data_IF_436453618586
#
_entry.id   IF_436453618586
#
_cell.length_a   1.000
_cell.length_b   1.000
_cell.length_c   1.000
_cell.angle_alpha   90.00
_cell.angle_beta   90.00
_cell.angle_gamma   90.00
#
_symmetry.space_group_name_H-M   'P 1'
#
loop_
_entity.id
_entity.type
_entity.pdbx_description
1 polymer ?
#
# COMPACT_ATOMS: atom_id res chain seq x y z
N UNK A 1 -6.27 -6.75 -11.36
CA UNK A 1 -4.64 -7.74 -10.73
C UNK A 1 -3.34 -7.29 -11.68
N UNK A 2 -3.89 -8.13 -13.21
CA UNK A 2 -2.76 -7.48 -13.93
C UNK A 2 -2.18 -6.37 -13.63
N UNK A 3 -3.22 -5.20 -14.08
CA UNK A 3 -2.51 -3.81 -14.60
C UNK A 3 -1.59 -3.36 -12.87
N UNK A 4 -2.39 -3.75 -12.13
CA UNK A 4 -1.83 -3.55 -10.73
C UNK A 4 -0.22 -4.26 -10.65
N UNK A 5 0.09 -5.30 -11.15
CA UNK A 5 1.51 -6.18 -11.02
C UNK A 5 2.12 -4.91 -11.93
N UNK A 6 1.88 -5.02 -13.08
CA UNK A 6 2.80 -4.28 -14.35
C UNK A 6 2.93 -2.67 -13.43
N UNK A 7 1.97 -1.88 -12.88
CA UNK A 7 2.37 -0.55 -12.51
C UNK A 7 3.56 -0.56 -11.11
N UNK A 8 3.16 -1.69 -9.96
CA UNK A 8 4.27 -2.49 -9.30
C UNK A 8 5.47 -2.45 -9.79
N UNK A 9 5.59 -3.06 -10.72
CA UNK A 9 7.04 -3.82 -11.32
C UNK A 9 7.36 -2.56 -11.48
N UNK A 10 7.28 -1.53 -12.39
CA UNK A 10 7.32 -0.74 -13.32
C UNK A 10 8.08 0.76 -12.45
N UNK A 11 7.20 1.19 -11.13
CA UNK A 11 7.36 1.96 -10.32
C UNK A 11 8.51 1.72 -9.66
N UNK A 12 8.61 0.35 -8.84
CA UNK A 12 9.55 -0.33 -8.47
C UNK A 12 10.92 -0.40 -9.06
N UNK A 13 11.08 -0.58 -10.93
CA UNK A 13 12.52 -0.03 -11.46
C UNK A 13 12.92 1.00 -11.86
N UNK A 14 11.87 2.37 -12.29
CA UNK A 14 11.91 3.42 -12.34
C UNK A 14 12.78 4.49 -11.11
N UNK A 15 11.78 3.94 -10.45
CA UNK A 15 11.66 4.73 -9.15
C UNK A 15 12.34 4.78 -7.65
N UNK A 16 11.70 3.50 -7.47
CA UNK A 16 12.88 2.93 -6.38
C UNK A 16 14.05 1.91 -6.12
N UNK A 17 14.58 1.49 -7.34
CA UNK A 17 15.58 0.42 -7.36
C UNK A 17 16.55 1.46 -7.57
N UNK A 18 16.72 2.32 -8.76
CA UNK A 18 17.65 3.74 -8.54
C UNK A 18 18.27 4.32 -7.63
N UNK A 19 17.44 4.67 -7.01
CA UNK A 19 17.29 5.24 -5.51
C UNK A 19 18.52 4.41 -4.37
N UNK A 20 18.02 2.79 -4.28
CA UNK A 20 18.58 1.82 -3.24
C UNK A 20 19.37 1.31 -4.08
N UNK A 21 19.99 1.06 -5.56
CA UNK A 21 21.16 0.85 -6.05
C UNK A 21 22.83 1.43 -5.61
N UNK A 22 22.44 2.48 -5.21
CA UNK A 22 23.75 3.21 -4.71
C UNK A 22 24.13 2.55 -3.23
N UNK A 23 23.33 1.80 -2.01
CA UNK A 23 23.79 1.39 -1.17
C UNK A 23 23.44 -0.14 -0.80
N UNK A 24 23.42 -1.02 -1.63
CA UNK A 24 23.60 -2.53 -1.42
C UNK A 24 24.13 -3.00 -0.42
N UNK A 25 24.64 -2.83 0.48
CA UNK A 25 25.52 -3.14 1.90
C UNK A 25 24.00 -2.74 2.82
N UNK A 26 22.99 -1.59 2.54
CA UNK A 26 22.21 -1.19 3.36
C UNK A 26 20.47 -1.81 2.55
N UNK A 27 20.50 -1.82 1.39
CA UNK A 27 19.20 -2.05 0.88
C UNK A 27 19.72 -3.20 -0.31
N UNK A 28 19.82 -4.44 -0.22
CA UNK A 28 20.05 -5.32 -0.99
C UNK A 28 18.98 -6.88 -0.66
N UNK A 29 18.11 -6.64 0.77
CA UNK A 29 16.66 -6.74 0.85
C UNK A 29 15.51 -6.51 1.96
N UNK A 30 14.61 -5.74 1.34
CA UNK A 30 13.79 -5.15 1.58
C UNK A 30 12.19 -5.46 1.61
N UNK A 31 11.14 -5.52 2.36
CA UNK A 31 9.81 -5.21 2.44
C UNK A 31 9.35 -3.68 2.10
N UNK A 32 8.62 -3.29 1.31
CA UNK A 32 7.95 -2.15 0.75
C UNK A 32 6.40 -2.16 0.81
N UNK A 33 5.58 -1.53 1.73
CA UNK A 33 4.57 -0.72 1.94
C UNK A 33 4.20 0.29 0.54
N UNK A 34 3.35 -0.43 -0.36
CA UNK A 34 3.30 0.41 -1.82
C UNK A 34 1.63 0.88 -1.30
N UNK A 35 1.13 2.53 -1.70
CA UNK A 35 -0.10 2.72 -1.48
C UNK A 35 -0.72 2.96 -3.08
N UNK A 36 -1.57 2.36 -3.96
CA UNK A 36 -1.75 2.15 -5.35
C UNK A 36 -3.12 3.40 -5.34
N UNK A 37 -3.62 4.58 -5.66
CA UNK A 37 -4.35 5.31 -5.91
C UNK A 37 -4.92 5.49 -7.35
N UNK A 38 -5.66 5.21 -7.56
CA UNK A 38 -6.54 5.20 -8.56
C UNK A 38 -6.90 6.92 -9.12
N UNK A 39 -6.46 7.24 -10.41
CA UNK A 39 -6.83 7.80 -11.12
C UNK A 39 -7.88 8.19 -12.12
N UNK A 40 -9.51 7.77 -11.66
CA UNK A 40 -10.73 7.71 -12.68
C UNK A 40 -10.57 8.28 -13.64
N UNK A 41 -9.74 9.54 -14.27
CA UNK A 41 -9.81 10.33 -15.56
C UNK A 41 -8.90 9.24 -16.47
N UNK A 42 -7.79 8.88 -16.21
CA UNK A 42 -7.11 8.09 -16.68
C UNK A 42 -7.53 6.54 -16.44
N UNK A 43 -8.05 5.79 -15.72
CA UNK A 43 -7.99 4.40 -15.18
C UNK A 43 -6.73 4.17 -15.16
N UNK A 44 -5.40 4.85 -14.31
CA UNK A 44 -4.48 4.15 -14.22
C UNK A 44 -3.91 4.72 -12.60
N UNK A 45 -2.71 4.11 -12.37
CA UNK A 45 -2.73 3.89 -11.14
C UNK A 45 -1.45 4.34 -10.64
N UNK A 46 -2.06 5.46 -9.64
CA UNK A 46 -0.33 6.27 -9.26
C UNK A 46 -0.20 5.41 -8.10
N UNK A 47 1.34 5.15 -7.79
CA UNK A 47 2.19 4.45 -6.84
C UNK A 47 2.37 5.13 -5.52
N UNK A 48 2.14 5.43 -4.35
CA UNK A 48 3.40 6.16 -3.19
C UNK A 48 3.79 4.93 -2.31
N UNK A 49 4.98 5.26 -1.89
CA UNK A 49 5.87 4.73 -0.87
C UNK A 49 5.00 4.84 0.88
N UNK A 50 4.62 3.91 1.24
CA UNK A 50 3.82 4.10 2.77
C UNK A 50 4.86 3.91 3.69
N UNK A 51 5.60 3.01 3.51
CA UNK A 51 6.85 2.22 4.76
C UNK A 51 7.60 1.21 3.81
N UNK A 52 9.10 1.22 4.26
CA UNK A 52 9.44 0.24 4.13
C UNK A 52 10.49 -0.54 5.32
N UNK A 53 10.25 -1.46 5.58
CA UNK A 53 10.55 -2.74 6.51
C UNK A 53 12.04 -3.47 5.83
N UNK A 54 12.29 -3.98 7.36
CA UNK A 54 13.84 -4.97 6.73
C UNK A 54 12.98 -6.38 6.60
N UNK A 55 13.95 -7.44 5.81
CA UNK A 55 13.27 -8.22 5.08
C UNK A 55 13.45 -9.54 6.18
N UNK A 56 12.32 -9.35 7.02
CA UNK A 56 13.13 -10.24 8.35
C UNK A 56 11.59 -10.79 8.69
N UNK A 57 11.64 -12.04 9.33
CA UNK A 57 10.16 -12.81 9.68
C UNK A 57 9.32 -11.71 10.78
N UNK A 58 9.82 -11.10 11.54
CA UNK A 58 9.43 -10.01 12.17
C UNK A 58 8.31 -9.40 11.72
N UNK A 59 8.57 -8.90 10.10
CA UNK A 59 7.25 -8.13 9.35
C UNK A 59 6.57 -9.01 8.61
N UNK A 60 5.80 -8.33 8.99
CA UNK A 60 4.24 -8.46 8.39
C UNK A 60 4.30 -9.37 7.65
N UNK A 61 3.97 -10.51 6.57
CA UNK A 61 4.30 -11.06 5.63
C UNK A 61 2.72 -10.80 4.81
N UNK A 62 1.54 -9.99 5.25
CA UNK A 62 0.37 -10.37 4.80
C UNK A 62 -0.15 -11.88 4.26
N UNK A 63 -0.57 -11.94 2.98
CA UNK A 63 -0.78 -13.33 2.45
C UNK A 63 0.63 -14.14 2.23
N UNK A 64 1.56 -13.92 2.37
CA UNK A 64 2.56 -14.76 2.45
C UNK A 64 2.88 -15.20 3.90
N UNK A 65 3.61 -16.47 3.23
CA UNK A 65 4.51 -17.36 4.75
C UNK A 65 5.41 -17.28 4.92
N UNK A 66 6.18 -16.84 5.80
CA UNK A 66 8.06 -16.38 5.51
C UNK A 66 8.59 -17.92 5.29
N UNK A 67 7.77 -18.77 6.28
CA UNK A 67 8.01 -19.86 6.47
C UNK A 67 8.29 -21.05 4.74
N UNK A 68 7.20 -21.04 4.51
CA UNK A 68 6.61 -21.83 3.24
C UNK A 68 6.77 -21.40 2.43
N UNK A 69 6.51 -19.86 2.32
CA UNK A 69 6.88 -19.01 0.71
C UNK A 69 8.37 -18.23 0.70
N UNK A 70 9.21 -18.91 1.49
CA UNK A 70 10.87 -18.44 1.70
C UNK A 70 11.53 -18.39 0.35
N UNK A 71 11.26 -19.21 -0.64
CA UNK A 71 12.27 -19.37 -2.01
C UNK A 71 11.62 -18.21 -3.14
N UNK A 72 10.00 -18.17 -2.67
CA UNK A 72 9.10 -17.04 -3.19
C UNK A 72 9.50 -15.50 -2.77
N UNK A 73 9.75 -15.41 -1.50
CA UNK A 73 10.33 -14.29 -1.11
C UNK A 73 11.84 -14.14 -1.31
N UNK A 74 12.79 -14.71 -1.52
CA UNK A 74 13.90 -14.66 -1.80
C UNK A 74 13.76 -14.65 -3.23
N UNK A 75 13.13 -14.59 -3.93
CA UNK A 75 13.00 -14.15 -5.86
C UNK A 75 13.93 -15.25 -6.39
N UNK A 76 13.55 -16.58 -5.55
CA UNK A 76 14.25 -17.89 -6.26
C UNK A 76 13.12 -18.22 -7.35
N UNK A 77 12.03 -18.28 -7.60
CA UNK A 77 11.52 -18.58 -8.40
C UNK A 77 11.43 -17.46 -9.61
N UNK A 78 10.90 -17.97 -10.68
CA UNK A 78 11.08 -17.35 -11.79
C UNK A 78 10.21 -16.13 -11.87
N UNK A 79 9.00 -16.28 -11.20
CA UNK A 79 8.32 -15.07 -11.55
C UNK A 79 7.79 -14.42 -10.30
N UNK A 80 7.23 -13.36 -10.38
CA UNK A 80 6.56 -12.17 -9.17
C UNK A 80 5.20 -13.13 -8.87
N UNK A 81 4.76 -13.33 -7.58
CA UNK A 81 3.63 -13.96 -7.12
C UNK A 81 2.81 -12.63 -6.81
N UNK A 82 1.40 -12.59 -6.89
CA UNK A 82 0.68 -11.61 -6.20
C UNK A 82 -0.61 -12.38 -5.29
N UNK A 83 -1.10 -11.84 -4.97
CA UNK A 83 -1.79 -12.88 -3.44
C UNK A 83 -2.89 -11.73 -3.40
N UNK A 84 -4.16 -11.99 -3.95
CA UNK A 84 -5.32 -11.10 -3.61
C UNK A 84 -6.35 -11.79 -2.36
N UNK A 85 -6.39 -10.99 -1.08
CA UNK A 85 -7.90 -11.54 -0.68
C UNK A 85 -9.01 -11.33 -1.14
N UNK A 86 -9.83 -12.36 -2.24
CA UNK A 86 -11.12 -11.81 -2.64
C UNK A 86 -12.29 -11.74 -2.01
N UNK A 87 -12.09 -12.21 -0.93
CA UNK A 87 -13.47 -12.50 0.01
C UNK A 87 -13.35 -10.69 -0.07
N UNK A 88 -14.82 -10.46 0.17
CA UNK A 88 -15.07 -9.18 0.61
C UNK A 88 -15.50 -9.47 2.18
N UNK A 89 -14.41 -9.15 3.07
CA UNK A 89 -14.66 -8.76 4.48
C UNK A 89 -16.21 -7.99 5.18
N UNK A 90 -17.45 -9.02 5.10
CA UNK A 90 -18.79 -8.11 5.24
C UNK A 90 -18.84 -7.03 6.25
N UNK A 91 -17.72 -6.60 7.24
CA UNK A 91 -17.91 -5.34 8.04
C UNK A 91 -16.57 -4.38 7.95
N UNK A 92 -16.79 -4.15 6.63
CA UNK A 92 -15.35 -3.51 5.74
C UNK A 92 -16.08 -1.83 6.30
N UNK A 93 -17.27 -1.83 6.08
CA UNK A 93 -17.66 -0.42 5.99
C UNK A 93 -18.06 -0.08 7.69
N UNK A 94 -18.25 -1.02 8.82
CA UNK A 94 -18.24 -0.48 10.10
C UNK A 94 -17.24 -0.13 10.32
N UNK A 95 -15.74 -0.78 9.92
CA UNK A 95 -14.48 -0.24 10.12
C UNK A 95 -13.71 0.82 9.91
N UNK A 96 -14.23 0.94 8.09
CA UNK A 96 -13.95 2.60 8.06
C UNK A 96 -14.91 3.43 8.87
N UNK A 97 -16.38 3.56 9.06
CA UNK A 97 -17.12 4.58 9.83
C UNK A 97 -16.23 4.43 11.41
N UNK A 98 -15.68 3.53 11.53
CA UNK A 98 -15.20 3.35 12.96
C UNK A 98 -13.75 4.30 12.99
N UNK A 99 -13.25 4.23 11.86
CA UNK A 99 -11.12 4.68 11.98
C UNK A 99 -11.79 6.26 12.22
N UNK A 100 -12.83 6.39 10.84
CA UNK A 100 -12.94 7.67 10.51
C UNK A 100 -13.89 8.83 11.82
N UNK A 101 -14.56 8.17 13.08
CA UNK A 101 -15.04 8.50 13.74
C UNK A 101 -14.11 9.03 15.42
N UNK A 102 -13.23 7.36 15.33
CA UNK A 102 -11.83 7.49 16.17
C UNK A 102 -11.20 8.66 16.01
N UNK A 103 -11.18 8.88 14.58
CA UNK A 103 -10.06 10.02 14.42
C UNK A 103 -10.49 11.84 13.98
N UNK A 104 -12.02 11.64 14.67
CA UNK A 104 -12.94 13.18 14.22
C UNK A 104 -12.32 13.85 12.83
N UNK A 105 -12.77 12.78 11.84
CA UNK A 105 -12.14 12.90 10.52
C UNK A 105 -14.19 13.42 10.24
N UNK A 106 -14.41 14.75 11.12
CA UNK A 106 -15.97 15.12 10.48
C UNK A 106 -15.38 16.40 10.10
N UNK A 107 -15.66 16.47 8.34
CA UNK A 107 -15.32 17.59 7.35
C UNK A 107 -15.68 19.07 7.89
N UNK A 108 -15.24 19.19 9.05
CA UNK A 108 -15.02 21.12 9.67
C UNK A 108 -13.91 20.89 9.19
N UNK A 109 -14.01 22.58 8.12
CA UNK A 109 -12.72 23.16 8.11
C UNK A 109 -11.91 23.70 9.02
N UNK A 110 -11.03 23.24 10.15
CA UNK A 110 -10.99 23.77 11.25
C UNK A 110 -9.33 24.38 10.29
N UNK A 111 -8.97 25.61 10.46
CA UNK A 111 -7.60 26.19 10.32
C UNK A 111 -6.98 26.25 11.39
N UNK A 112 -6.31 25.24 11.09
CA UNK A 112 -4.69 25.51 12.11
C UNK A 112 -3.77 24.75 11.78
N UNK A 113 -2.87 25.05 11.24
CA UNK A 113 -1.34 24.10 11.36
C UNK A 113 -1.32 22.92 10.39
N UNK A 114 -1.69 22.92 9.32
CA UNK A 114 -1.50 21.38 8.88
C UNK A 114 -0.38 20.61 8.93
N UNK A 115 -0.05 19.57 9.68
CA UNK A 115 1.05 18.92 9.48
C UNK A 115 0.81 17.65 7.99
N UNK A 116 1.61 17.98 6.96
CA UNK A 116 1.35 17.60 5.62
C UNK A 116 1.31 16.11 5.35
N UNK A 117 1.70 15.12 6.78
CA UNK A 117 2.43 13.69 6.85
C UNK A 117 1.09 13.12 6.98
N UNK A 118 0.16 13.77 7.41
CA UNK A 118 -1.28 12.92 7.54
C UNK A 118 -2.45 12.63 6.74
N UNK A 119 -2.32 13.78 6.01
CA UNK A 119 -3.67 13.90 4.80
C UNK A 119 -3.92 12.92 3.94
N UNK A 120 -2.97 11.97 3.57
CA UNK A 120 -3.02 11.36 2.72
C UNK A 120 -4.24 10.13 3.22
N UNK A 121 -3.96 9.67 4.12
CA UNK A 121 -4.23 8.24 4.79
C UNK A 121 -5.61 8.90 4.90
N UNK A 122 -6.15 9.99 5.28
CA UNK A 122 -7.64 10.51 6.01
C UNK A 122 -8.36 11.14 4.42
N UNK A 123 -7.80 11.05 3.41
CA UNK A 123 -8.84 11.95 2.48
C UNK A 123 -9.33 10.60 1.56
N UNK A 124 -8.36 9.25 1.32
CA UNK A 124 -8.61 8.42 1.06
C UNK A 124 -9.85 7.56 1.89
N UNK A 125 -9.60 7.40 3.59
CA UNK A 125 -10.64 7.12 3.51
C UNK A 125 -12.20 7.37 3.68
N UNK A 126 -12.14 9.07 3.45
CA UNK A 126 -13.51 9.96 2.97
C UNK A 126 -14.20 9.34 1.43
N UNK A 127 -12.93 9.03 0.51
CA UNK A 127 -13.35 8.84 -0.62
C UNK A 127 -14.18 7.22 -0.66
N UNK A 128 -13.71 6.62 0.01
CA UNK A 128 -14.33 5.33 0.08
C UNK A 128 -15.49 5.45 1.05
N UNK A 129 -15.74 6.07 1.45
CA UNK A 129 -17.10 6.55 1.85
C UNK A 129 -18.19 6.90 0.85
N UNK A 130 -17.90 7.37 0.58
CA UNK A 130 -18.43 8.23 -0.66
C UNK A 130 -18.83 7.08 -1.74
N UNK A 131 -18.18 6.08 -2.05
CA UNK A 131 -18.27 5.28 -3.24
C UNK A 131 -19.15 3.61 -2.16
N UNK A 132 -19.57 3.93 -1.08
CA UNK A 132 -19.81 2.73 -0.15
C UNK A 132 -21.48 3.35 -0.29
N UNK A 133 -21.52 4.76 -0.85
CA UNK A 133 -23.03 5.00 -0.22
C UNK A 133 -24.14 5.15 -1.27
N UNK A 134 -23.60 4.76 -2.53
CA UNK A 134 -24.40 4.55 -3.33
C UNK A 134 -24.71 3.14 -3.84
#
# INVERSE_FOLDING_TARGET
VQQIKITIIKYWQEKIQPLLNPLPEKYSNYVIDIGLIENKLTNEYDCIVIEMNPFETSTGASLFNWTTDSDQLRGQENEIEIRVQSDYYPYIKDYIEFILEVNQCDGKENSSSVDHGKEPYFIFLDQMKTQFSL
#
